data_IF_569571374050
#
_entry.id   IF_569571374050
#
_cell.length_a   1.000
_cell.length_b   1.000
_cell.length_c   1.000
_cell.angle_alpha   90.00
_cell.angle_beta   90.00
_cell.angle_gamma   90.00
#
_symmetry.space_group_name_H-M   'P 1'
#
loop_
_entity.id
_entity.type
_entity.pdbx_description
1 polymer ?
#
# COMPACT_ATOMS: atom_id res chain seq x y z
N UNK A 1 -0.22 23.08 -16.16
CA UNK A 1 0.39 21.46 -16.70
C UNK A 1 1.77 22.31 -16.03
N UNK A 2 1.78 22.58 -14.88
CA UNK A 2 3.32 22.78 -14.37
C UNK A 2 3.28 22.37 -13.00
N UNK A 3 2.64 21.62 -12.61
CA UNK A 3 2.48 20.90 -10.99
C UNK A 3 2.71 19.45 -11.28
N UNK A 4 2.83 18.73 -12.57
CA UNK A 4 3.47 17.51 -12.97
C UNK A 4 2.08 16.77 -12.52
N UNK A 5 0.75 16.89 -11.80
CA UNK A 5 -0.50 15.89 -11.52
C UNK A 5 -0.98 15.46 -13.00
N UNK A 6 -1.17 16.10 -14.11
CA UNK A 6 -1.74 15.43 -15.00
C UNK A 6 -0.60 15.57 -15.95
N UNK A 7 -0.95 14.29 -17.21
CA UNK A 7 -0.04 14.11 -18.17
C UNK A 7 -0.22 14.65 -19.19
N UNK A 8 0.24 15.35 -19.89
CA UNK A 8 0.23 15.93 -21.17
C UNK A 8 -0.73 15.55 -22.16
N UNK A 9 -1.41 15.68 -23.10
CA UNK A 9 -2.14 15.02 -24.04
C UNK A 9 -1.22 14.49 -24.97
N UNK A 10 -1.63 13.38 -25.28
CA UNK A 10 -0.56 12.09 -26.18
C UNK A 10 -0.27 12.99 -27.68
N UNK A 11 -1.01 13.76 -28.21
CA UNK A 11 -1.04 14.60 -29.53
C UNK A 11 0.39 15.69 -29.33
N UNK A 12 0.31 16.27 -27.50
CA UNK A 12 1.42 17.60 -27.58
C UNK A 12 2.69 17.03 -27.93
N UNK A 13 3.58 16.18 -27.45
CA UNK A 13 4.75 15.78 -27.93
C UNK A 13 5.28 15.92 -29.23
N UNK A 14 4.28 15.60 -29.79
CA UNK A 14 4.56 15.51 -31.59
C UNK A 14 4.47 17.06 -31.92
N UNK A 15 3.64 17.80 -31.62
CA UNK A 15 3.79 19.43 -31.29
C UNK A 15 4.56 20.48 -31.44
N UNK A 16 5.29 19.91 -30.11
CA UNK A 16 6.60 20.39 -29.55
C UNK A 16 7.41 19.89 -30.58
N UNK A 17 7.57 18.89 -31.07
CA UNK A 17 9.09 18.51 -31.61
C UNK A 17 9.14 19.03 -33.04
N UNK A 18 7.72 19.16 -33.39
CA UNK A 18 7.43 20.38 -34.67
C UNK A 18 8.24 21.94 -34.37
N UNK A 19 7.42 22.37 -33.43
CA UNK A 19 7.00 23.87 -33.07
C UNK A 19 9.18 24.31 -32.43
N UNK A 20 9.34 23.39 -31.89
CA UNK A 20 10.95 23.62 -31.40
C UNK A 20 11.73 22.84 -32.40
N UNK A 21 11.78 22.50 -33.76
CA UNK A 21 12.55 21.51 -34.46
C UNK A 21 13.38 20.85 -33.74
N UNK A 22 12.76 20.05 -32.57
CA UNK A 22 13.47 18.83 -32.20
C UNK A 22 13.17 17.36 -32.56
N UNK A 23 14.27 16.45 -32.96
CA UNK A 23 13.80 15.35 -33.76
C UNK A 23 12.81 14.26 -32.94
N UNK A 24 12.23 14.19 -32.86
CA UNK A 24 11.43 13.19 -31.70
C UNK A 24 11.97 13.20 -30.35
N UNK A 25 12.73 14.34 -29.38
CA UNK A 25 13.07 14.46 -28.58
C UNK A 25 11.89 14.75 -27.50
N UNK A 26 10.98 15.24 -27.82
CA UNK A 26 9.38 15.34 -27.12
C UNK A 26 8.98 13.99 -26.88
N UNK A 27 8.90 13.37 -27.75
CA UNK A 27 8.32 12.47 -28.46
C UNK A 27 8.85 11.11 -27.42
N UNK A 28 10.41 11.14 -27.66
CA UNK A 28 11.04 9.92 -26.73
C UNK A 28 11.17 10.81 -25.35
N UNK A 29 10.71 11.91 -24.90
CA UNK A 29 10.79 12.44 -23.06
C UNK A 29 9.42 11.87 -23.00
N UNK A 30 8.21 11.98 -23.47
CA UNK A 30 6.93 11.36 -23.49
C UNK A 30 6.87 10.02 -23.39
N UNK A 31 7.54 8.88 -23.93
CA UNK A 31 7.52 7.80 -23.82
C UNK A 31 8.60 7.12 -22.72
N UNK A 32 9.21 8.02 -21.87
CA UNK A 32 10.09 8.12 -20.77
C UNK A 32 9.13 8.42 -19.64
N UNK A 33 8.15 9.69 -19.87
CA UNK A 33 7.25 9.85 -18.94
C UNK A 33 6.13 8.87 -18.32
N UNK A 34 5.39 8.54 -19.76
CA UNK A 34 4.51 7.72 -19.93
C UNK A 34 4.93 6.04 -19.13
N UNK A 35 6.40 5.61 -19.72
CA UNK A 35 7.07 3.99 -18.77
C UNK A 35 7.28 5.00 -16.73
N UNK A 36 7.74 5.92 -16.73
CA UNK A 36 8.33 6.86 -15.69
C UNK A 36 6.12 6.82 -14.95
N UNK A 37 5.18 7.02 -15.55
CA UNK A 37 4.10 6.99 -15.04
C UNK A 37 3.51 5.82 -13.59
N UNK A 38 4.62 5.11 -13.04
CA UNK A 38 4.31 4.54 -11.57
C UNK A 38 5.74 3.96 -10.90
N UNK A 39 6.47 5.09 -11.28
CA UNK A 39 7.19 5.18 -9.69
C UNK A 39 7.12 6.44 -8.81
N UNK A 40 7.00 7.68 -9.26
CA UNK A 40 7.27 9.14 -8.37
C UNK A 40 6.47 8.90 -6.99
N UNK A 41 5.32 8.86 -7.04
CA UNK A 41 4.51 8.83 -5.80
C UNK A 41 4.96 7.72 -4.67
N UNK A 42 5.05 6.24 -4.90
CA UNK A 42 5.16 5.26 -4.42
C UNK A 42 6.90 5.14 -4.19
N UNK A 43 7.81 5.38 -4.86
CA UNK A 43 9.41 5.89 -4.34
C UNK A 43 9.22 6.62 -3.51
N UNK A 44 8.55 7.87 -3.78
CA UNK A 44 8.22 8.86 -2.44
C UNK A 44 7.56 8.25 -1.02
N UNK A 45 6.65 7.64 -1.06
CA UNK A 45 6.45 7.25 -0.42
C UNK A 45 6.94 6.31 0.52
N UNK A 46 7.82 5.55 0.00
CA UNK A 46 8.93 4.49 0.46
C UNK A 46 9.75 5.10 1.22
N UNK A 47 10.16 6.63 0.59
CA UNK A 47 10.87 7.30 1.26
C UNK A 47 10.67 7.70 2.46
N UNK A 48 9.81 8.09 2.85
CA UNK A 48 8.75 8.76 4.02
C UNK A 48 8.68 7.57 4.89
N UNK A 49 8.06 6.61 4.63
CA UNK A 49 7.94 5.61 5.34
C UNK A 49 8.97 5.60 5.67
N UNK A 50 10.23 5.42 5.42
CA UNK A 50 11.43 5.20 5.77
C UNK A 50 11.90 6.13 7.14
N UNK A 51 11.87 7.22 6.83
CA UNK A 51 11.64 8.30 7.70
C UNK A 51 10.31 8.26 9.09
N UNK A 52 9.41 8.29 8.79
CA UNK A 52 8.08 7.93 9.34
C UNK A 52 7.87 7.40 10.84
N UNK A 53 7.74 8.12 12.32
CA UNK A 53 7.99 7.42 13.40
C UNK A 53 6.66 6.66 13.70
N UNK A 54 5.42 7.13 13.08
CA UNK A 54 4.25 6.79 12.85
C UNK A 54 3.74 6.21 11.40
N UNK A 55 3.20 4.90 10.81
CA UNK A 55 2.14 3.84 10.19
C UNK A 55 0.96 4.10 10.53
N UNK A 56 0.31 4.40 9.65
CA UNK A 56 -0.92 4.00 9.87
C UNK A 56 -1.88 3.69 8.32
N UNK A 57 -2.19 2.29 7.72
CA UNK A 57 -2.95 2.04 6.90
C UNK A 57 -4.01 1.31 7.24
N UNK A 58 -4.82 1.34 6.12
CA UNK A 58 -6.25 0.53 6.27
C UNK A 58 -6.00 -0.14 4.51
N UNK A 59 -5.99 -1.65 4.77
CA UNK A 59 -5.78 -2.17 3.51
C UNK A 59 -7.59 -2.73 3.37
N UNK A 60 -8.04 -2.66 1.69
CA UNK A 60 -9.01 -2.78 1.38
C UNK A 60 -9.43 -4.33 0.65
N UNK A 61 -8.23 -4.91 0.57
CA UNK A 61 -8.23 -6.14 -0.90
C UNK A 61 -7.46 -6.92 -0.92
N UNK A 62 -5.87 -6.66 -0.32
CA UNK A 62 -4.87 -7.17 -0.31
C UNK A 62 -4.13 -6.78 0.82
N UNK A 63 -3.31 -7.87 1.32
CA UNK A 63 -2.36 -7.67 2.60
C UNK A 63 -1.15 -7.00 2.13
N UNK A 64 -1.14 -5.42 3.14
CA UNK A 64 0.07 -4.42 3.15
C UNK A 64 1.58 -4.98 2.95
N UNK A 65 2.24 -4.35 1.76
CA UNK A 65 3.14 -5.02 1.35
C UNK A 65 4.48 -5.24 2.78
N UNK A 66 4.09 -4.34 3.45
CA UNK A 66 4.71 -4.41 4.86
C UNK A 66 4.77 -5.96 5.62
N UNK A 67 3.90 -6.23 5.32
CA UNK A 67 2.92 -7.39 6.51
C UNK A 67 2.91 -9.08 5.22
N UNK A 68 3.13 -8.48 4.29
CA UNK A 68 3.29 -10.07 3.56
C UNK A 68 4.05 -11.13 3.35
N UNK A 69 4.00 -12.42 3.43
CA UNK A 69 4.95 -13.48 3.79
C UNK A 69 5.98 -13.29 1.98
N UNK A 70 7.11 -14.46 1.77
CA UNK A 70 8.04 -13.50 0.88
C UNK A 70 6.88 -14.69 -0.42
N UNK A 71 5.96 -16.20 -0.36
CA UNK A 71 5.63 -16.77 -0.65
C UNK A 71 4.08 -15.64 -1.38
N UNK A 72 3.47 -15.06 -0.33
CA UNK A 72 2.33 -14.15 -0.59
C UNK A 72 2.55 -13.29 -1.48
N UNK A 73 3.65 -12.33 -1.45
CA UNK A 73 4.09 -11.38 -2.29
C UNK A 73 4.61 -12.03 -3.46
N UNK A 74 4.85 -13.05 -3.84
CA UNK A 74 5.35 -13.83 -5.33
C UNK A 74 4.01 -13.85 -5.67
N UNK A 75 3.19 -14.76 -5.24
CA UNK A 75 1.81 -14.66 -6.34
C UNK A 75 0.90 -13.50 -5.96
N UNK A 76 0.77 -12.61 -5.84
CA UNK A 76 0.21 -11.16 -5.57
C UNK A 76 0.93 -10.51 -7.03
N UNK A 77 2.36 -10.55 -6.97
CA UNK A 77 3.02 -9.99 -8.63
C UNK A 77 2.97 -10.84 -9.68
N UNK A 78 2.81 -11.92 -9.83
CA UNK A 78 2.08 -12.75 -10.99
C UNK A 78 0.94 -12.58 -10.90
N UNK A 79 0.12 -12.24 -9.92
CA UNK A 79 -1.37 -11.84 -10.23
C UNK A 79 -1.95 -10.47 -11.13
N UNK A 80 -0.89 -9.68 -10.61
CA UNK A 80 -0.93 -8.39 -10.65
C UNK A 80 -0.71 -8.06 -12.38
N UNK A 81 0.71 -8.82 -12.87
CA UNK A 81 1.20 -8.77 -14.26
C UNK A 81 1.61 -9.73 -14.19
N UNK A 82 0.47 -10.93 -15.13
CA UNK A 82 0.87 -12.03 -16.13
C UNK A 82 1.92 -11.95 -17.04
N UNK A 83 1.93 -10.81 -17.29
CA UNK A 83 3.43 -11.11 -18.16
C UNK A 83 4.89 -10.78 -17.69
N UNK A 84 4.64 -10.69 -16.74
CA UNK A 84 6.27 -10.53 -15.50
C UNK A 84 7.19 -11.75 -15.74
N UNK A 85 8.22 -11.87 -16.12
CA UNK A 85 9.17 -13.04 -15.98
C UNK A 85 9.17 -13.29 -14.82
N UNK A 86 10.07 -14.59 -14.83
CA UNK A 86 10.24 -15.02 -13.28
C UNK A 86 11.45 -14.14 -12.56
N UNK A 87 12.13 -13.59 -13.29
CA UNK A 87 13.36 -12.75 -12.58
C UNK A 87 12.92 -11.65 -12.28
N UNK A 88 11.93 -10.87 -12.74
CA UNK A 88 11.17 -9.74 -12.66
C UNK A 88 10.38 -9.74 -11.26
N UNK A 89 9.47 -11.27 -11.52
CA UNK A 89 9.05 -11.26 -9.84
C UNK A 89 10.25 -11.24 -8.35
N UNK A 90 11.02 -11.91 -9.29
CA UNK A 90 12.30 -11.96 -7.99
C UNK A 90 12.81 -10.66 -7.57
N UNK A 91 12.84 -10.55 -8.10
CA UNK A 91 13.41 -8.87 -7.95
C UNK A 91 12.50 -7.98 -7.20
N UNK A 92 11.30 -7.86 -7.51
CA UNK A 92 10.32 -7.38 -6.86
C UNK A 92 9.47 -7.83 -5.80
N UNK A 93 10.07 -9.25 -5.11
CA UNK A 93 9.94 -10.47 -3.78
C UNK A 93 11.24 -9.53 -2.55
N UNK A 94 11.72 -9.57 -3.66
CA UNK A 94 13.43 -9.13 -3.24
C UNK A 94 13.12 -7.80 -2.50
N UNK A 95 13.01 -6.75 -3.35
CA UNK A 95 12.61 -5.59 -2.80
C UNK A 95 12.00 -4.92 -2.21
N UNK A 96 10.32 -6.01 -1.94
CA UNK A 96 9.19 -6.00 -1.05
C UNK A 96 10.04 -6.58 0.26
N UNK A 97 11.01 -7.95 0.49
CA UNK A 97 11.20 -8.57 1.73
C UNK A 97 12.43 -7.40 2.46
N UNK A 98 13.50 -6.76 1.40
CA UNK A 98 13.91 -5.70 1.88
C UNK A 98 13.81 -4.57 3.03
N UNK A 99 12.11 -4.38 2.10
CA UNK A 99 11.47 -3.12 2.85
C UNK A 99 10.98 -2.90 4.06
N UNK A 100 10.60 -4.39 4.53
CA UNK A 100 9.92 -4.85 5.11
C UNK A 100 10.79 -4.86 6.74
N UNK A 101 12.05 -4.74 6.79
CA UNK A 101 13.47 -4.20 7.93
C UNK A 101 12.66 -3.08 8.88
N UNK A 102 11.71 -2.34 8.21
CA UNK A 102 10.68 -1.06 9.01
C UNK A 102 10.63 -1.75 9.97
N UNK A 103 9.85 -2.91 9.94
CA UNK A 103 8.96 -3.51 11.15
C UNK A 103 10.44 -3.96 12.51
N UNK A 104 11.30 -4.07 12.08
CA UNK A 104 12.31 -4.18 12.90
C UNK A 104 13.50 -3.41 13.17
N UNK A 105 13.30 -2.40 12.32
CA UNK A 105 14.47 -1.30 12.90
C UNK A 105 13.99 -0.26 13.94
N UNK A 106 12.59 -0.28 14.27
CA UNK A 106 12.66 0.88 15.13
C UNK A 106 11.90 0.19 16.47
N UNK A 107 12.56 0.73 17.29
CA UNK A 107 11.87 0.08 18.99
C UNK A 107 10.74 1.53 19.05
N UNK A 108 10.84 2.37 18.81
CA UNK A 108 9.96 3.40 19.43
C UNK A 108 8.20 3.77 17.88
N UNK A 109 8.55 3.19 16.70
CA UNK A 109 7.60 2.92 15.67
C UNK A 109 6.56 2.91 16.12
N UNK A 110 5.26 3.61 15.70
CA UNK A 110 3.96 2.94 16.02
C UNK A 110 3.54 2.84 15.11
N UNK A 111 3.09 1.18 14.98
CA UNK A 111 2.65 0.92 13.18
C UNK A 111 1.46 0.42 13.66
N UNK A 112 0.05 0.91 13.07
CA UNK A 112 -1.30 0.45 12.90
C UNK A 112 -1.80 -0.16 11.67
N UNK A 113 -2.47 -0.95 11.32
CA UNK A 113 -3.13 -1.41 10.33
C UNK A 113 -4.59 -2.06 10.85
N UNK A 114 -5.83 -1.43 9.82
CA UNK A 114 -6.75 -1.83 9.80
C UNK A 114 -6.90 -2.98 8.23
N UNK A 115 -7.64 -3.90 7.91
CA UNK A 115 -7.69 -5.22 7.08
C UNK A 115 -8.99 -5.22 7.11
N UNK A 116 -9.46 -4.84 6.15
CA UNK A 116 -11.22 -5.09 5.98
C UNK A 116 -11.09 -7.01 5.50
N UNK A 117 -12.05 -7.65 6.12
CA UNK A 117 -12.32 -9.06 5.91
C UNK A 117 -12.12 -9.67 4.54
N UNK A 118 -12.27 -8.90 3.50
CA UNK A 118 -11.94 -9.15 2.55
C UNK A 118 -9.99 -9.84 1.74
N UNK A 119 -9.29 -8.71 3.07
CA UNK A 119 -7.86 -8.88 2.98
C UNK A 119 -7.90 -10.15 3.60
N UNK A 120 -8.33 -10.50 4.30
CA UNK A 120 -8.24 -12.16 5.28
C UNK A 120 -8.58 -13.45 4.51
N UNK A 121 -10.07 -13.13 3.51
CA UNK A 121 -10.44 -14.36 2.99
C UNK A 121 -10.16 -14.38 1.73
N UNK A 122 -9.73 -13.21 0.91
CA UNK A 122 -9.55 -13.73 -0.34
C UNK A 122 -7.97 -14.41 -0.43
N UNK A 123 -8.21 -15.67 -1.31
CA UNK A 123 -7.03 -16.62 -1.71
C UNK A 123 -5.77 -15.84 -2.49
N UNK A 124 -4.91 -16.05 -2.23
CA UNK A 124 -3.58 -16.19 -3.23
C UNK A 124 -2.77 -16.90 -2.98
N UNK A 125 -2.02 -17.57 -4.16
CA UNK A 125 -0.95 -18.77 -4.03
C UNK A 125 -1.60 -19.97 -3.67
N UNK A 126 -3.13 -19.85 -2.97
CA UNK A 126 -3.57 -21.42 -2.71
C UNK A 126 -3.25 -21.35 -1.16
N UNK A 127 -4.02 -22.11 -0.25
CA UNK A 127 -4.33 -22.57 1.03
C UNK A 127 -3.00 -22.54 1.70
N UNK A 128 -1.98 -23.08 0.76
CA UNK A 128 -0.97 -23.25 2.45
C UNK A 128 0.06 -21.85 2.47
N UNK A 129 -0.22 -20.87 1.00
CA UNK A 129 0.33 -19.63 1.16
C UNK A 129 -0.88 -18.94 2.33
N UNK A 130 -1.26 -18.95 2.17
CA UNK A 130 -2.93 -18.39 2.70
C UNK A 130 -2.54 -18.72 4.35
N UNK A 131 -2.11 -19.69 4.80
CA UNK A 131 -2.52 -20.09 5.90
C UNK A 131 -0.39 -19.39 6.77
N UNK A 132 0.67 -19.77 5.53
CA UNK A 132 1.51 -19.10 6.03
C UNK A 132 1.42 -17.93 6.31
N UNK A 133 0.60 -16.67 5.65
CA UNK A 133 0.33 -15.23 5.67
C UNK A 133 -0.45 -14.95 6.54
N UNK A 134 -1.75 -15.61 6.73
CA UNK A 134 -2.36 -15.49 8.40
C UNK A 134 -1.94 -15.80 9.35
N UNK A 135 -0.93 -16.61 9.41
CA UNK A 135 -0.23 -16.81 10.73
C UNK A 135 1.03 -15.52 10.79
N UNK A 136 1.29 -15.40 10.13
CA UNK A 136 2.15 -14.23 10.02
C UNK A 136 1.55 -12.78 10.41
N UNK A 137 0.33 -12.63 10.40
CA UNK A 137 -0.17 -11.48 10.59
C UNK A 137 -1.05 -11.40 11.97
N UNK A 138 -1.10 -12.84 12.47
CA UNK A 138 -1.48 -13.08 13.82
C UNK A 138 -0.67 -12.71 14.98
N UNK A 139 0.62 -12.93 13.84
CA UNK A 139 1.88 -12.75 15.08
C UNK A 139 1.98 -11.55 15.36
N UNK A 140 1.29 -10.04 14.37
CA UNK A 140 1.66 -9.14 14.47
C UNK A 140 0.06 -8.30 14.67
N UNK A 141 -0.34 -9.10 15.37
CA UNK A 141 -1.69 -8.53 15.70
C UNK A 141 -1.81 -7.47 17.08
N UNK A 142 -0.80 -7.56 17.88
CA UNK A 142 -0.77 -6.85 19.46
C UNK A 142 1.01 -7.25 19.73
N UNK A 143 2.25 -6.39 19.59
CA UNK A 143 3.08 -6.26 20.04
C UNK A 143 3.49 -4.78 20.44
N UNK A 144 4.67 -4.69 20.94
CA UNK A 144 5.33 -3.37 21.67
C UNK A 144 5.48 -2.47 19.99
N UNK A 145 5.47 -2.40 19.29
CA UNK A 145 5.48 -1.66 18.40
C UNK A 145 4.44 -1.78 16.88
N UNK A 146 3.47 -2.97 17.20
CA UNK A 146 2.76 -2.89 16.05
C UNK A 146 0.71 -3.30 16.86
N UNK A 147 0.10 -2.60 16.20
CA UNK A 147 -1.64 -3.07 16.38
C UNK A 147 -2.08 -3.36 15.13
N UNK A 148 -3.28 -4.48 14.60
CA UNK A 148 -3.50 -5.10 14.00
C UNK A 148 -5.02 -5.18 14.02
N UNK A 149 -5.79 -4.57 12.88
CA UNK A 149 -7.38 -4.57 13.88
C UNK A 149 -8.30 -5.55 12.76
N UNK A 150 -8.78 -6.14 12.13
CA UNK A 150 -10.08 -6.70 11.46
C UNK A 150 -11.29 -5.71 11.42
N UNK A 151 -11.54 -5.27 10.44
CA UNK A 151 -12.63 -4.89 10.39
C UNK A 151 -13.87 -5.51 8.95
N UNK A 152 -15.08 -6.31 10.13
CA UNK A 152 -15.28 -7.06 9.98
C UNK A 152 -16.88 -6.59 8.68
N UNK A 153 -17.18 -7.51 7.93
CA UNK A 153 -18.60 -7.40 6.97
C UNK A 153 -19.62 -6.39 7.72
N UNK A 154 -19.67 -7.26 8.75
CA UNK A 154 -20.81 -6.75 10.32
C UNK A 154 -20.76 -5.29 10.55
N UNK A 155 -19.99 -4.18 10.05
CA UNK A 155 -19.71 -2.98 10.01
C UNK A 155 -20.15 -2.31 9.25
N UNK A 156 -20.30 -2.85 7.86
CA UNK A 156 -21.32 -2.16 7.03
C UNK A 156 -20.25 -1.45 6.14
N UNK A 157 -20.90 -0.02 5.15
CA UNK A 157 -20.13 0.18 4.40
C UNK A 157 -19.57 1.38 4.88
N UNK A 158 -18.06 1.84 4.49
CA UNK A 158 -17.35 2.61 5.55
C UNK A 158 -16.57 4.05 4.63
N UNK A 159 -16.08 5.13 5.65
CA UNK A 159 -15.13 5.85 4.76
C UNK A 159 -14.38 5.04 4.40
N UNK A 160 -13.59 5.38 3.39
CA UNK A 160 -12.41 4.64 2.58
C UNK A 160 -12.41 3.36 1.67
N UNK A 161 -13.29 3.04 1.62
CA UNK A 161 -13.74 1.47 1.04
C UNK A 161 -13.28 1.68 -0.21
N UNK A 162 -12.96 2.74 -0.88
CA UNK A 162 -12.52 2.98 -2.78
C UNK A 162 -11.04 3.07 -2.85
N UNK A 163 -10.10 2.43 -1.88
CA UNK A 163 -8.71 2.89 -1.97
C UNK A 163 -8.03 2.46 -0.66
N UNK A 164 -6.94 2.43 -0.93
CA UNK A 164 -5.87 1.98 0.46
C UNK A 164 -5.49 3.23 0.99
N UNK A 165 -5.66 4.06 2.01
CA UNK A 165 -4.93 4.76 2.81
C UNK A 165 -3.74 4.62 3.88
N UNK A 166 -2.34 5.24 3.68
CA UNK A 166 -1.89 5.41 3.94
C UNK A 166 -1.34 6.74 5.41
N UNK A 167 -1.50 6.34 6.26
CA UNK A 167 -1.12 8.17 7.43
C UNK A 167 0.04 7.57 7.64
N UNK A 168 1.37 8.37 7.09
CA UNK A 168 2.51 8.79 7.63
C UNK A 168 2.59 10.03 8.68
N UNK A 169 3.18 9.86 10.08
CA UNK A 169 3.86 10.57 10.72
C UNK A 169 5.44 10.86 10.95
N UNK A 170 6.26 11.83 10.55
CA UNK A 170 7.47 12.19 10.29
C UNK A 170 7.60 12.64 11.79
N UNK A 171 9.24 12.33 11.98
CA UNK A 171 9.81 12.94 13.43
C UNK A 171 9.30 14.62 13.77
N UNK A 172 9.64 15.27 12.39
CA UNK A 172 9.23 16.49 13.56
C UNK A 172 7.41 16.60 13.16
N UNK A 173 6.97 15.56 13.05
CA UNK A 173 5.24 16.04 13.27
C UNK A 173 4.73 16.49 12.10
N UNK A 174 5.11 15.99 11.24
CA UNK A 174 4.27 16.42 9.86
C UNK A 174 3.96 15.44 9.16
N UNK A 175 2.51 15.10 9.06
CA UNK A 175 1.63 14.53 8.64
C UNK A 175 1.46 14.44 7.06
N UNK A 176 1.38 12.88 6.82
CA UNK A 176 1.35 13.12 4.97
C UNK A 176 0.52 11.85 5.19
N UNK A 177 -0.80 11.75 4.04
CA UNK A 177 -2.02 10.68 3.92
C UNK A 177 -1.64 10.31 2.29
N UNK A 178 -1.52 9.00 2.08
CA UNK A 178 -1.70 8.62 0.84
C UNK A 178 -2.43 7.47 0.81
N UNK A 179 -2.79 8.41 -0.59
CA UNK A 179 -4.23 7.45 -1.50
C UNK A 179 -3.44 6.58 -2.47
N UNK A 180 -3.98 5.47 -2.43
CA UNK A 180 -3.73 4.13 -3.08
C UNK A 180 -4.93 3.72 -3.85
N UNK A 181 -4.77 3.80 -5.32
CA UNK A 181 -5.91 3.38 -6.34
C UNK A 181 -5.04 1.99 -6.76
N UNK A 182 -5.64 1.64 -7.60
CA UNK A 182 -4.73 0.20 -8.65
C UNK A 182 -3.61 0.22 -9.48
N UNK A 183 -3.86 1.10 -9.97
CA UNK A 183 -2.30 2.11 -10.83
C UNK A 183 -1.85 3.26 -10.27
N UNK A 184 -2.90 4.20 -9.38
CA UNK A 184 -2.54 5.28 -9.37
C UNK A 184 -2.26 5.84 -7.56
N UNK A 185 -1.29 6.61 -6.95
CA UNK A 185 -1.07 7.00 -5.78
C UNK A 185 -1.33 8.54 -5.68
N UNK A 186 -1.82 9.12 -4.58
CA UNK A 186 -1.86 10.66 -4.49
C UNK A 186 -1.54 11.04 -2.99
N UNK A 187 -0.57 11.75 -2.98
CA UNK A 187 0.05 12.31 -2.26
C UNK A 187 -0.48 13.59 -1.56
N UNK A 188 -0.91 13.47 -0.28
CA UNK A 188 -1.48 14.80 0.35
C UNK A 188 -1.21 15.13 1.52
N UNK A 189 -0.11 16.23 1.74
CA UNK A 189 0.63 16.91 2.61
C UNK A 189 0.21 18.38 3.07
N UNK A 190 -1.11 18.22 2.93
CA UNK A 190 -1.16 19.61 3.70
C UNK A 190 -2.22 19.28 4.48
N UNK A 191 -2.00 19.78 5.76
CA UNK A 191 -2.92 19.52 7.18
C UNK A 191 -4.22 19.55 6.96
N UNK A 192 -5.15 19.81 6.19
CA UNK A 192 -6.49 19.87 5.82
C UNK A 192 -6.93 18.33 5.67
N UNK A 193 -6.58 17.93 4.77
CA UNK A 193 -6.63 16.70 4.09
C UNK A 193 -5.83 15.44 5.25
N UNK A 194 -4.55 15.90 5.75
CA UNK A 194 -4.04 14.81 6.77
C UNK A 194 -5.33 14.16 7.91
N UNK A 195 -5.83 15.90 8.59
CA UNK A 195 -6.70 15.68 9.63
C UNK A 195 -7.63 15.04 9.54
N UNK A 196 -8.41 15.04 8.07
CA UNK A 196 -9.90 14.88 7.63
C UNK A 196 -9.53 13.25 7.44
N UNK A 197 -8.58 12.64 6.98
CA UNK A 197 -8.18 11.27 6.91
C UNK A 197 -7.88 10.57 8.49
N UNK A 198 -6.56 10.94 8.96
CA UNK A 198 -6.74 10.60 10.32
C UNK A 198 -8.19 10.53 11.31
N UNK A 199 -9.68 11.41 10.96
CA UNK A 199 -10.36 11.17 11.55
C UNK A 199 -11.10 9.45 11.05
N UNK A 200 -11.28 9.60 9.86
CA UNK A 200 -11.73 8.83 9.30
C UNK A 200 -11.35 7.44 9.41
N UNK A 201 -10.07 7.24 9.39
CA UNK A 201 -9.35 6.14 10.18
C UNK A 201 -9.60 5.57 11.85
N UNK A 202 -9.44 6.76 12.45
CA UNK A 202 -9.72 6.81 14.24
C UNK A 202 -11.28 6.35 14.39
N UNK A 203 -12.12 6.75 13.31
CA UNK A 203 -13.84 6.06 13.52
C UNK A 203 -13.82 4.55 13.09
N UNK A 204 -12.60 4.29 11.86
CA UNK A 204 -12.30 3.30 11.65
C UNK A 204 -12.16 1.74 12.60
N UNK A 205 -10.98 2.51 13.21
CA UNK A 205 -10.44 1.19 14.16
C UNK A 205 -10.93 1.64 15.39
N UNK A 206 -12.29 2.38 15.65
CA UNK A 206 -13.45 2.37 16.77
C UNK A 206 -14.26 0.99 16.07
N UNK A 207 -14.54 0.97 14.90
CA UNK A 207 -15.68 -0.07 14.13
C UNK A 207 -15.19 -1.16 13.94
N UNK A 208 -13.83 -1.59 14.03
CA UNK A 208 -12.94 -2.82 14.07
C UNK A 208 -12.93 -3.30 15.03
N UNK A 209 -12.69 -4.52 15.00
CA UNK A 209 -12.41 -5.82 15.98
C UNK A 209 -11.46 -5.35 17.01
N UNK A 210 -11.42 -5.66 17.98
CA UNK A 210 -10.23 -5.56 19.35
C UNK A 210 -8.89 -6.66 18.82
N UNK A 211 -7.51 -5.67 18.98
CA UNK A 211 -6.59 -6.77 18.07
C UNK A 211 -6.93 -8.05 18.43
N UNK A 212 -6.91 -8.82 20.07
CA UNK A 212 -7.46 -9.94 20.42
C UNK A 212 -8.81 -10.71 19.60
N UNK A 213 -9.31 -10.22 19.27
CA UNK A 213 -10.45 -10.73 18.45
C UNK A 213 -10.06 -10.65 17.16
N UNK A 214 -9.46 -9.72 16.15
CA UNK A 214 -9.07 -9.89 15.16
C UNK A 214 -8.04 -11.55 15.18
N UNK A 215 -6.87 -11.27 15.81
CA UNK A 215 -6.17 -12.46 15.90
C UNK A 215 -7.19 -14.07 15.87
N UNK A 216 -8.17 -13.84 16.66
CA UNK A 216 -9.51 -14.57 16.89
C UNK A 216 -9.78 -14.82 15.21
N UNK A 217 -10.54 -14.00 14.53
CA UNK A 217 -11.40 -13.85 13.47
C UNK A 217 -10.33 -14.61 12.53
N UNK A 218 -9.22 -14.04 12.56
CA UNK A 218 -7.63 -14.61 11.57
C UNK A 218 -7.34 -16.02 11.48
N UNK A 219 -7.37 -16.38 12.74
CA UNK A 219 -7.26 -17.71 13.33
C UNK A 219 -8.32 -19.12 12.67
N UNK A 220 -9.92 -18.31 12.85
CA UNK A 220 -11.02 -19.30 12.31
C UNK A 220 -10.89 -19.34 10.80
N UNK A 221 -10.36 -18.09 10.48
CA UNK A 221 -10.74 -17.98 8.74
C UNK A 221 -9.16 -19.27 8.30
N UNK A 222 -8.43 -19.07 9.12
CA UNK A 222 -7.00 -19.97 8.77
C UNK A 222 -7.26 -21.83 8.90
N UNK A 223 -8.29 -21.66 10.01
CA UNK A 223 -8.57 -23.18 9.88
C UNK A 223 -9.71 -23.57 8.77
N UNK A 224 -10.88 -22.43 8.61
CA UNK A 224 -11.41 -23.07 7.34
C UNK A 224 -10.73 -23.57 6.12
N UNK A 225 -9.57 -22.81 6.19
CA UNK A 225 -8.85 -23.26 4.65
C UNK A 225 -8.38 -24.84 4.65
N UNK A 226 -9.09 -25.45 3.28
CA UNK A 226 -9.15 -26.48 3.03
C UNK A 226 -7.57 -27.11 2.04
#
# INVERSE_FOLDING_TARGET
MENAEVMPPPELPALLDAAFGTDGIFQELYVLAVKELHPEPFKRRMALEARARRIREVAVQIVPGLLQTEQYAREQFKAHDLRATPERVEELVTARMHRQAILRGKPDADLGWILDEAVIRRGFGGPEVMREQLERLIALTCTPTTTLQVLPFSAGGYALMGGALTLLTLEDGEEVAFEEAITTGTMLEDQVSADRHRRSYDLLSACALSPGDSARFITSVMEDLQ
#
